data_IF_392386270279
#
_entry.id   IF_392386270279
#
_cell.length_a   1.000
_cell.length_b   1.000
_cell.length_c   1.000
_cell.angle_alpha   90.00
_cell.angle_beta   90.00
_cell.angle_gamma   90.00
#
_symmetry.space_group_name_H-M   'P 1'
#
loop_
_entity.id
_entity.type
_entity.pdbx_description
1 polymer ?
#
# COMPACT_ATOMS: atom_id res chain seq x y z
N UNK A 1 29.03 -68.62 41.81
CA UNK A 1 28.18 -68.93 41.15
C UNK A 1 26.77 -67.93 41.87
N UNK A 2 26.85 -67.10 41.00
CA UNK A 2 25.87 -65.34 41.57
C UNK A 2 24.39 -65.61 41.03
N UNK A 3 23.52 -65.63 41.60
CA UNK A 3 22.53 -66.03 41.57
C UNK A 3 22.02 -64.47 40.94
N UNK A 4 21.14 -64.39 39.88
CA UNK A 4 20.20 -62.79 38.99
C UNK A 4 19.36 -63.02 40.34
N UNK A 5 18.62 -61.86 40.68
CA UNK A 5 17.34 -61.69 41.23
C UNK A 5 16.06 -62.11 40.53
N UNK A 6 15.54 -62.49 40.95
CA UNK A 6 14.35 -63.00 40.43
C UNK A 6 13.41 -62.39 40.75
N UNK A 7 12.66 -61.28 39.63
CA UNK A 7 12.11 -59.91 39.64
C UNK A 7 11.14 -60.73 39.89
N UNK A 8 9.67 -60.78 41.11
CA UNK A 8 8.64 -61.00 40.94
C UNK A 8 7.63 -60.57 39.61
N UNK A 9 7.14 -61.41 39.17
CA UNK A 9 6.02 -61.63 38.33
C UNK A 9 4.74 -59.92 38.51
N UNK A 10 4.38 -59.86 40.17
CA UNK A 10 3.78 -58.84 40.31
C UNK A 10 4.36 -57.33 39.69
N UNK A 11 5.57 -57.14 40.19
CA UNK A 11 6.49 -56.03 40.51
C UNK A 11 6.33 -55.55 38.58
N UNK A 12 6.88 -56.45 37.87
CA UNK A 12 6.71 -56.51 36.01
C UNK A 12 5.60 -56.22 35.50
N UNK A 13 4.21 -56.65 36.37
CA UNK A 13 2.84 -56.20 36.06
C UNK A 13 2.62 -54.99 35.96
N UNK A 14 2.75 -54.10 38.02
CA UNK A 14 2.92 -52.84 37.81
C UNK A 14 3.82 -52.40 36.87
N UNK A 15 4.80 -52.60 37.21
CA UNK A 15 5.87 -51.62 36.27
C UNK A 15 5.31 -51.77 34.34
N UNK A 16 4.33 -52.37 34.12
CA UNK A 16 4.11 -52.35 32.50
C UNK A 16 2.69 -51.86 32.53
N UNK A 17 1.96 -51.56 33.61
CA UNK A 17 1.22 -50.88 33.71
C UNK A 17 1.19 -48.92 34.05
N UNK A 18 2.05 -49.04 34.73
CA UNK A 18 2.65 -47.69 34.97
C UNK A 18 3.12 -47.20 33.70
N UNK A 19 4.01 -47.80 32.25
CA UNK A 19 4.30 -47.66 31.90
C UNK A 19 3.17 -47.60 30.49
N UNK A 20 2.41 -48.44 30.32
CA UNK A 20 0.98 -48.29 29.35
C UNK A 20 0.27 -46.77 30.08
N UNK A 21 -0.03 -46.53 31.28
CA UNK A 21 -0.82 -45.65 31.92
C UNK A 21 0.44 -44.18 31.55
N UNK A 22 1.54 -44.28 31.25
CA UNK A 22 2.36 -43.20 30.84
C UNK A 22 2.68 -43.06 29.26
N UNK A 23 2.48 -44.30 28.59
CA UNK A 23 1.98 -43.83 27.67
C UNK A 23 0.86 -43.41 26.84
N UNK A 24 -0.48 -43.48 27.98
CA UNK A 24 -1.68 -43.05 27.22
C UNK A 24 -1.58 -41.20 28.12
N UNK A 25 -0.86 -40.85 28.76
CA UNK A 25 -0.66 -39.65 29.14
C UNK A 25 -0.31 -38.68 28.32
N UNK A 26 0.72 -39.24 27.08
CA UNK A 26 0.99 -38.90 25.85
C UNK A 26 0.39 -38.50 24.83
N UNK A 27 -1.19 -38.50 25.10
CA UNK A 27 -1.93 -37.73 24.46
C UNK A 27 -1.46 -36.51 24.38
N UNK A 28 -0.92 -36.23 22.62
CA UNK A 28 -0.40 -34.64 22.69
C UNK A 28 -1.78 -33.68 22.65
N UNK A 29 -2.16 -33.08 23.51
CA UNK A 29 -2.57 -32.43 23.91
C UNK A 29 -2.15 -31.82 22.06
N UNK A 30 -3.90 -31.66 21.89
CA UNK A 30 -3.55 -30.38 20.30
C UNK A 30 -3.04 -29.24 20.83
N UNK A 31 -1.90 -28.39 20.64
CA UNK A 31 -1.37 -27.12 21.58
C UNK A 31 -2.57 -26.39 20.27
N UNK A 32 -3.50 -25.92 20.76
CA UNK A 32 -3.76 -24.40 20.00
C UNK A 32 -2.95 -23.32 20.00
N UNK A 33 -3.04 -23.59 18.63
CA UNK A 33 -1.74 -21.98 18.15
C UNK A 33 -2.30 -21.12 17.04
N UNK A 34 -1.96 -20.07 17.26
CA UNK A 34 -2.19 -18.64 16.28
C UNK A 34 -1.04 -18.62 15.41
N UNK A 35 -1.31 -18.40 14.37
CA UNK A 35 -0.49 -17.83 13.03
C UNK A 35 -0.12 -16.75 12.79
N UNK A 36 0.84 -15.87 11.84
CA UNK A 36 0.31 -14.69 11.01
C UNK A 36 0.65 -15.55 9.59
N UNK A 37 -0.06 -15.33 8.61
CA UNK A 37 0.72 -15.68 7.25
C UNK A 37 1.99 -14.53 6.78
N UNK A 38 1.49 -13.45 7.22
CA UNK A 38 2.05 -12.13 7.17
C UNK A 38 1.62 -11.10 8.18
N UNK A 39 3.26 -10.65 8.16
CA UNK A 39 3.81 -10.33 9.66
C UNK A 39 4.13 -8.68 9.68
N UNK A 40 4.19 -8.33 8.31
CA UNK A 40 3.90 -6.66 7.74
C UNK A 40 3.35 -6.81 6.61
N UNK A 41 2.23 -5.83 6.14
CA UNK A 41 1.18 -5.09 5.27
C UNK A 41 1.93 -3.84 4.91
N UNK A 42 1.64 -3.52 3.90
CA UNK A 42 1.83 -2.44 3.19
C UNK A 42 0.94 -2.23 2.16
N UNK A 43 -0.24 -0.89 2.32
CA UNK A 43 -0.94 -0.76 1.97
C UNK A 43 -1.34 0.35 1.18
N UNK A 44 -2.45 0.88 0.21
CA UNK A 44 -2.17 1.87 -0.38
C UNK A 44 -3.11 2.75 0.57
N UNK A 45 -3.15 4.19 0.71
CA UNK A 45 -4.49 5.19 1.46
C UNK A 45 -5.57 5.17 0.57
N UNK A 46 -6.45 5.24 1.21
CA UNK A 46 -8.06 4.79 0.67
C UNK A 46 -8.52 3.12 -0.19
N UNK A 47 -7.33 2.15 0.04
CA UNK A 47 -7.74 1.16 -0.45
C UNK A 47 -8.17 0.23 0.62
N UNK A 48 -9.10 -0.75 0.14
CA UNK A 48 -9.19 -1.93 1.52
C UNK A 48 -8.06 -2.94 1.50
N UNK A 49 -7.81 -3.40 2.77
CA UNK A 49 -7.06 -4.95 3.73
C UNK A 49 -7.88 -5.65 4.36
N UNK A 50 -7.27 -6.58 3.74
CA UNK A 50 -8.20 -8.01 5.12
C UNK A 50 -6.43 -8.54 5.63
N UNK A 51 -6.71 -8.60 6.67
CA UNK A 51 -5.54 -8.69 7.81
C UNK A 51 -5.84 -10.40 7.90
N UNK A 52 -5.19 -10.87 7.99
CA UNK A 52 -4.86 -12.55 7.85
C UNK A 52 -4.63 -13.36 9.48
N UNK A 53 -4.70 -14.28 9.96
CA UNK A 53 -4.72 -14.96 11.38
C UNK A 53 -4.81 -16.21 10.90
N UNK A 54 -3.65 -17.06 10.62
CA UNK A 54 -4.21 -18.73 10.85
C UNK A 54 -4.22 -19.22 12.04
N UNK A 55 -5.06 -19.89 12.83
CA UNK A 55 -5.33 -20.83 14.02
C UNK A 55 -5.91 -22.30 13.70
N UNK A 56 -4.80 -23.15 14.50
CA UNK A 56 -5.35 -24.44 14.77
C UNK A 56 -5.85 -25.09 16.00
N UNK A 57 -6.95 -25.79 15.56
CA UNK A 57 -7.89 -26.18 17.33
C UNK A 57 -7.69 -27.87 17.14
N UNK A 58 -5.99 -28.48 16.15
CA UNK A 58 -5.94 -29.75 16.19
C UNK A 58 -7.53 -30.50 15.75
N UNK A 59 -8.20 -29.65 15.32
CA UNK A 59 -9.71 -30.76 14.97
C UNK A 59 -10.57 -29.90 13.82
N UNK A 60 -12.06 -30.28 13.86
CA UNK A 60 -13.10 -29.49 13.68
C UNK A 60 -12.77 -28.32 14.41
N UNK A 61 -13.85 -26.93 13.64
CA UNK A 61 -13.91 -25.94 14.20
C UNK A 61 -15.38 -26.07 14.95
N UNK A 62 -15.48 -25.80 15.86
CA UNK A 62 -16.51 -25.35 16.55
C UNK A 62 -16.76 -23.75 17.15
N UNK A 63 -17.68 -22.98 16.30
CA UNK A 63 -17.95 -21.87 15.87
C UNK A 63 -18.70 -21.24 17.38
N UNK A 64 -19.45 -21.99 18.04
CA UNK A 64 -20.09 -21.54 19.03
C UNK A 64 -18.82 -20.57 20.12
N UNK A 65 -17.89 -21.61 20.45
CA UNK A 65 -16.79 -21.23 21.67
C UNK A 65 -15.34 -20.58 21.04
N UNK A 66 -15.53 -20.38 19.60
CA UNK A 66 -14.02 -19.82 19.19
C UNK A 66 -14.93 -18.03 19.08
N UNK A 67 -14.15 -16.80 19.56
CA UNK A 67 -13.58 -15.83 19.73
C UNK A 67 -12.59 -15.41 18.70
N UNK A 68 -12.86 -14.54 17.67
CA UNK A 68 -11.57 -13.57 17.29
C UNK A 68 -12.21 -12.43 17.05
N UNK A 69 -11.04 -11.52 17.31
CA UNK A 69 -10.60 -10.18 17.69
C UNK A 69 -9.70 -9.42 17.12
N UNK A 70 -9.55 -8.23 16.52
CA UNK A 70 -7.95 -7.66 15.66
C UNK A 70 -8.28 -6.72 17.09
N UNK A 71 -6.69 -6.56 17.53
CA UNK A 71 -6.47 -5.51 18.50
C UNK A 71 -5.73 -4.56 18.05
N UNK A 72 -5.93 -2.77 17.66
CA UNK A 72 -4.94 -2.06 17.90
C UNK A 72 -4.46 -1.93 18.80
N UNK A 73 -2.48 -2.19 18.98
CA UNK A 73 -1.95 -1.25 19.81
C UNK A 73 -0.97 -0.19 19.90
N UNK A 74 -1.21 0.90 21.26
CA UNK A 74 -1.29 2.10 20.73
C UNK A 74 -0.42 2.33 22.39
N UNK A 75 0.65 2.61 22.52
CA UNK A 75 1.41 3.50 24.25
C UNK A 75 1.51 2.27 24.96
N UNK A 76 1.38 1.39 24.38
CA UNK A 76 1.48 -0.27 25.46
C UNK A 76 -0.30 -0.36 25.86
N UNK A 77 -0.82 -0.05 25.12
CA UNK A 77 -2.15 -0.38 25.28
C UNK A 77 -2.75 -1.13 24.45
N UNK A 78 -4.19 -2.16 24.55
CA UNK A 78 -4.53 -2.54 23.30
C UNK A 78 -6.04 -2.70 23.55
N UNK A 79 -6.50 -1.86 22.61
CA UNK A 79 -7.94 -1.24 21.96
C UNK A 79 -7.96 -2.74 20.79
N UNK A 80 -9.70 -2.87 20.97
CA UNK A 80 -10.57 -3.41 19.61
C UNK A 80 -10.40 -2.24 19.06
N UNK A 81 -10.26 -2.74 17.83
CA UNK A 81 -10.76 -2.31 15.77
C UNK A 81 -11.57 -2.24 15.80
N UNK A 82 -12.13 -1.16 16.25
CA UNK A 82 -13.65 -0.98 15.57
C UNK A 82 -13.52 -0.46 13.86
N UNK A 83 -12.72 -0.43 13.57
CA UNK A 83 -12.87 -0.38 11.85
C UNK A 83 -12.61 -1.60 11.08
N UNK A 84 -12.27 -2.61 11.55
CA UNK A 84 -11.99 -4.17 11.45
C UNK A 84 -13.39 -4.78 11.41
N UNK A 85 -14.02 -5.69 10.50
CA UNK A 85 -14.79 -6.57 10.09
C UNK A 85 -14.36 -8.00 10.34
N UNK A 86 -14.85 -8.41 10.85
CA UNK A 86 -14.63 -10.11 10.84
C UNK A 86 -15.23 -10.66 9.62
N UNK A 87 -14.90 -11.62 8.92
CA UNK A 87 -15.04 -11.98 7.62
C UNK A 87 -15.44 -14.00 8.44
N UNK A 88 -16.54 -14.32 8.46
CA UNK A 88 -16.89 -15.32 9.23
C UNK A 88 -16.91 -17.00 8.55
N UNK A 89 -17.00 -16.52 6.84
CA UNK A 89 -17.36 -17.30 6.52
C UNK A 89 -15.91 -18.16 6.33
N UNK A 90 -14.71 -17.82 6.63
CA UNK A 90 -13.53 -18.66 6.80
C UNK A 90 -13.07 -19.20 7.86
N UNK A 91 -13.54 -18.70 9.13
CA UNK A 91 -13.70 -19.51 10.56
C UNK A 91 -13.34 -20.97 10.08
N UNK A 92 -14.47 -21.92 9.80
CA UNK A 92 -14.71 -23.36 9.70
C UNK A 92 -13.00 -23.61 9.10
N UNK A 93 -12.13 -22.80 8.81
CA UNK A 93 -10.61 -23.38 7.71
C UNK A 93 -9.68 -22.83 8.85
N UNK A 94 -10.19 -22.55 9.79
CA UNK A 94 -8.86 -22.17 10.55
C UNK A 94 -8.64 -20.67 10.29
N UNK A 95 -9.53 -19.74 9.68
CA UNK A 95 -8.96 -18.66 9.22
C UNK A 95 -9.22 -17.42 9.63
N UNK A 96 -8.99 -16.45 10.62
CA UNK A 96 -9.65 -15.50 10.96
C UNK A 96 -9.04 -14.07 9.82
N UNK A 97 -10.48 -13.74 9.45
CA UNK A 97 -9.83 -12.61 8.44
C UNK A 97 -10.57 -11.09 8.65
N UNK A 98 -10.02 -10.06 8.73
CA UNK A 98 -10.61 -9.18 9.39
C UNK A 98 -10.37 -8.02 8.12
N UNK A 99 -11.27 -7.63 7.83
CA UNK A 99 -11.28 -6.50 6.54
C UNK A 99 -11.10 -5.11 7.17
N UNK A 100 -10.57 -4.68 6.30
CA UNK A 100 -10.08 -2.74 7.23
C UNK A 100 -10.81 -1.89 5.82
N UNK A 101 -12.13 -1.45 5.49
CA UNK A 101 -12.17 -0.44 4.50
C UNK A 101 -11.52 0.75 4.20
N UNK A 102 -11.60 0.80 3.41
CA UNK A 102 -10.69 2.55 2.90
C UNK A 102 -9.52 3.10 4.19
N UNK A 103 -8.81 2.81 4.16
CA UNK A 103 -7.40 2.57 4.87
C UNK A 103 -7.16 4.21 5.22
N UNK A 104 -6.93 4.25 6.24
CA UNK A 104 -6.57 5.86 6.63
C UNK A 104 -5.36 5.69 7.30
N UNK A 105 -4.21 6.98 7.34
CA UNK A 105 -3.30 7.20 8.34
C UNK A 105 -3.06 6.11 9.50
N UNK A 106 -4.10 6.88 9.80
CA UNK A 106 -4.35 6.53 11.82
C UNK A 106 -4.42 4.62 11.77
N UNK A 107 -5.00 4.20 10.67
CA UNK A 107 -4.67 2.74 10.62
C UNK A 107 -3.58 1.87 10.74
N UNK A 108 -2.14 2.75 10.50
CA UNK A 108 -0.97 2.50 10.28
C UNK A 108 -0.51 2.12 11.86
N UNK A 109 -0.01 1.03 12.00
CA UNK A 109 0.50 0.30 13.28
C UNK A 109 0.65 -0.50 13.29
N UNK A 110 0.79 -0.85 14.55
CA UNK A 110 0.96 -2.72 15.17
C UNK A 110 -0.55 -3.27 15.59
N UNK A 111 -0.88 -4.30 15.27
CA UNK A 111 -2.02 -4.86 15.78
C UNK A 111 -1.81 -6.27 15.99
N UNK A 112 -2.58 -6.99 17.33
CA UNK A 112 -3.14 -8.22 17.92
C UNK A 112 -3.82 -9.02 17.48
N UNK A 113 -4.05 -10.04 16.99
CA UNK A 113 -4.94 -11.01 16.04
C UNK A 113 -4.69 -11.84 17.59
N UNK A 114 -6.23 -11.70 17.85
CA UNK A 114 -6.48 -12.31 19.52
C UNK A 114 -7.59 -13.85 19.04
N UNK A 115 -7.25 -14.76 18.90
CA UNK A 115 -8.11 -15.96 18.96
C UNK A 115 -8.54 -16.89 20.19
N UNK A 116 -9.55 -16.91 20.60
CA UNK A 116 -9.94 -17.85 21.96
C UNK A 116 -10.85 -18.79 21.75
N UNK A 117 -10.59 -20.11 21.91
CA UNK A 117 -10.81 -21.23 21.90
C UNK A 117 -11.55 -21.80 22.64
N UNK A 118 -12.76 -22.11 23.34
CA UNK A 118 -13.05 -22.54 24.88
C UNK A 118 -12.08 -22.10 26.09
N UNK A 119 -11.19 -22.62 26.38
CA UNK A 119 -10.62 -22.17 27.68
C UNK A 119 -9.33 -21.69 27.24
N UNK A 120 -8.90 -22.24 25.88
CA UNK A 120 -7.82 -21.57 25.05
C UNK A 120 -7.56 -20.88 24.85
N UNK A 121 -6.11 -20.04 24.43
CA UNK A 121 -6.05 -18.79 24.04
C UNK A 121 -4.61 -18.64 23.12
N UNK A 122 -4.74 -17.77 22.08
CA UNK A 122 -3.00 -17.56 21.31
C UNK A 122 -3.27 -16.56 20.73
N UNK A 123 -2.62 -15.62 20.54
CA UNK A 123 -2.43 -14.31 19.73
C UNK A 123 -1.03 -14.10 19.04
N UNK A 124 -0.84 -13.49 17.88
CA UNK A 124 0.24 -13.12 17.09
C UNK A 124 0.10 -11.52 16.93
N UNK A 125 1.19 -11.20 16.82
CA UNK A 125 1.07 -9.62 16.14
C UNK A 125 1.41 -9.48 14.56
N UNK A 126 1.21 -8.66 13.72
CA UNK A 126 1.17 -8.56 12.78
C UNK A 126 1.42 -6.17 12.73
N UNK A 127 1.87 -5.81 11.63
CA UNK A 127 2.04 -4.90 11.43
C UNK A 127 1.51 -3.79 10.22
N UNK A 128 0.31 -2.88 10.03
CA UNK A 128 0.09 -2.25 9.05
C UNK A 128 0.36 -0.85 8.74
N UNK A 129 1.42 -0.76 7.43
CA UNK A 129 2.23 0.33 6.87
C UNK A 129 0.89 0.87 5.89
N UNK A 130 0.40 2.15 5.92
CA UNK A 130 -0.06 3.00 4.48
C UNK A 130 1.01 3.70 4.47
N UNK A 131 0.66 4.21 2.75
CA UNK A 131 1.46 4.40 1.94
C UNK A 131 0.34 5.21 1.18
N UNK A 132 0.53 6.18 0.57
CA UNK A 132 0.06 7.30 -0.54
C UNK A 132 1.00 7.78 -1.23
N UNK A 133 1.03 7.31 -2.67
CA UNK A 133 2.20 7.24 -3.64
C UNK A 133 2.16 8.79 -4.20
N UNK A 134 2.96 9.50 -4.50
CA UNK A 134 3.27 10.82 -5.01
C UNK A 134 2.76 11.04 -6.92
N UNK A 135 1.89 10.17 -7.08
CA UNK A 135 1.31 9.61 -8.43
C UNK A 135 1.02 11.02 -9.22
N UNK A 136 0.39 11.87 -8.44
CA UNK A 136 0.03 12.80 -9.42
C UNK A 136 0.87 14.44 -8.74
N UNK A 137 1.54 14.31 -9.95
CA UNK A 137 2.23 15.83 -9.84
C UNK A 137 2.09 16.83 -10.69
N UNK A 138 1.75 17.98 -10.19
CA UNK A 138 1.36 19.08 -10.90
C UNK A 138 2.09 19.91 -11.19
N UNK A 139 2.28 20.38 -11.89
CA UNK A 139 3.84 21.28 -12.86
C UNK A 139 3.46 22.45 -13.40
N UNK A 140 3.87 23.44 -12.80
CA UNK A 140 3.43 24.89 -12.80
C UNK A 140 5.05 25.17 -13.51
N UNK A 141 4.70 26.40 -15.00
CA UNK A 141 5.79 27.18 -15.44
C UNK A 141 5.45 28.54 -15.67
N UNK A 142 6.32 29.72 -14.91
CA UNK A 142 6.09 31.13 -14.77
C UNK A 142 7.24 31.31 -15.37
N UNK A 143 6.75 32.78 -15.87
CA UNK A 143 7.80 33.59 -16.10
C UNK A 143 8.04 34.73 -14.93
N UNK A 144 9.17 34.80 -14.01
CA UNK A 144 9.19 35.58 -13.28
C UNK A 144 9.50 36.95 -13.46
N UNK A 145 8.49 38.02 -13.02
CA UNK A 145 8.03 39.63 -13.68
C UNK A 145 9.32 40.23 -13.15
N UNK A 146 9.67 41.12 -14.25
CA UNK A 146 10.55 41.66 -14.44
C UNK A 146 12.59 41.24 -14.24
N UNK A 147 12.39 40.23 -14.57
CA UNK A 147 13.38 39.42 -14.63
C UNK A 147 13.83 37.89 -15.85
N UNK A 148 15.23 37.86 -16.51
CA UNK A 148 14.63 36.76 -17.38
C UNK A 148 14.60 35.60 -17.06
N UNK A 149 14.30 35.23 -15.88
CA UNK A 149 14.49 34.27 -14.99
C UNK A 149 13.01 33.17 -15.18
N UNK A 150 12.25 31.82 -14.72
CA UNK A 150 11.37 31.01 -14.56
C UNK A 150 11.71 30.34 -13.74
N UNK A 151 10.36 30.22 -13.13
CA UNK A 151 10.08 29.59 -12.01
C UNK A 151 9.28 28.11 -12.52
N UNK A 152 9.90 27.21 -12.21
CA UNK A 152 9.34 25.97 -12.11
C UNK A 152 8.53 24.85 -10.75
N UNK A 153 7.73 24.90 -10.59
CA UNK A 153 7.44 24.23 -9.54
C UNK A 153 6.49 22.99 -9.88
N UNK A 154 6.81 22.29 -9.02
CA UNK A 154 6.28 20.83 -8.79
C UNK A 154 5.56 20.95 -7.70
N UNK A 155 4.34 20.35 -7.66
CA UNK A 155 3.54 19.61 -6.28
C UNK A 155 3.28 18.79 -6.63
N UNK A 156 3.12 18.01 -5.32
CA UNK A 156 2.32 15.96 -4.78
C UNK A 156 2.26 16.08 -3.28
N UNK A 157 0.78 15.33 -3.83
CA UNK A 157 0.19 14.80 -2.21
C UNK A 157 1.05 13.20 -2.09
N UNK A 158 1.22 12.66 -0.91
CA UNK A 158 1.95 11.36 -0.71
C UNK A 158 1.74 11.50 0.56
N UNK A 159 2.58 10.07 1.06
CA UNK A 159 2.57 9.78 2.29
C UNK A 159 3.59 8.46 2.33
N UNK A 160 4.88 8.17 3.02
CA UNK A 160 5.66 9.22 4.09
C UNK A 160 5.91 10.45 3.49
N UNK A 161 6.44 11.35 3.98
CA UNK A 161 7.34 12.55 3.43
C UNK A 161 8.15 12.36 2.43
N UNK A 162 8.04 12.45 0.85
CA UNK A 162 9.01 12.42 -0.25
C UNK A 162 10.13 13.69 -0.10
N UNK A 163 11.61 13.36 -0.15
CA UNK A 163 12.49 14.00 -0.79
C UNK A 163 12.32 14.43 -2.36
N UNK A 164 12.14 15.96 -2.77
CA UNK A 164 12.13 16.40 -4.17
C UNK A 164 13.80 16.47 -5.02
N UNK A 165 13.96 16.20 -5.30
CA UNK A 165 15.16 16.73 -6.52
C UNK A 165 14.97 16.95 -7.91
N UNK A 166 16.05 17.58 -8.47
CA UNK A 166 15.83 18.40 -9.92
C UNK A 166 17.32 17.85 -10.47
N UNK A 167 17.00 16.72 -11.34
CA UNK A 167 18.59 15.69 -11.76
C UNK A 167 19.21 17.04 -12.67
N UNK A 168 20.47 17.15 -12.54
CA UNK A 168 21.57 17.50 -14.09
C UNK A 168 20.97 19.19 -13.69
N UNK A 169 20.74 19.36 -12.39
CA UNK A 169 20.86 20.93 -11.67
C UNK A 169 21.74 21.10 -10.70
N UNK A 170 21.75 22.39 -11.01
CA UNK A 170 23.40 22.45 -9.98
C UNK A 170 22.74 23.98 -8.88
N UNK A 171 21.45 24.40 -9.13
CA UNK A 171 20.89 25.26 -8.61
C UNK A 171 20.23 24.67 -7.69
N UNK A 172 20.48 25.10 -6.21
CA UNK A 172 19.23 24.66 -5.54
C UNK A 172 17.62 25.10 -5.78
N UNK A 173 17.04 24.23 -5.27
CA UNK A 173 15.07 24.15 -5.40
C UNK A 173 14.98 24.79 -4.03
N UNK A 174 13.53 25.47 -3.88
CA UNK A 174 13.30 25.49 -2.67
C UNK A 174 12.00 24.80 -2.14
N UNK A 175 12.22 23.48 -1.57
CA UNK A 175 11.61 22.83 -0.88
C UNK A 175 10.93 22.74 0.71
N UNK A 176 9.37 22.70 0.39
CA UNK A 176 8.41 22.75 1.65
C UNK A 176 7.72 22.16 1.30
N UNK A 177 6.76 21.76 2.58
CA UNK A 177 5.87 20.82 3.05
C UNK A 177 4.79 21.18 3.91
N UNK A 178 3.81 20.46 3.84
CA UNK A 178 2.51 20.92 5.00
C UNK A 178 1.79 19.90 4.63
N UNK A 179 0.83 19.77 5.98
CA UNK A 179 0.29 18.26 6.26
C UNK A 179 -1.45 18.97 5.90
N UNK A 180 -1.90 18.20 5.11
CA UNK A 180 -3.44 17.59 4.77
C UNK A 180 -4.12 17.56 6.02
N UNK A 181 -5.99 17.81 6.15
CA UNK A 181 -6.25 17.61 6.88
C UNK A 181 -6.36 16.05 7.39
N UNK A 182 -6.44 15.37 6.18
CA UNK A 182 -6.12 13.90 6.17
C UNK A 182 -4.65 13.42 6.87
N UNK A 183 -3.85 13.99 7.20
CA UNK A 183 -2.63 13.55 7.21
C UNK A 183 -1.65 13.58 6.22
N UNK A 184 -2.13 13.67 5.45
CA UNK A 184 -0.57 13.51 3.99
C UNK A 184 0.12 15.02 3.72
N UNK A 185 0.91 14.51 3.35
CA UNK A 185 1.86 15.48 3.38
C UNK A 185 1.75 16.42 1.32
N UNK A 186 1.68 17.64 1.49
CA UNK A 186 1.93 18.24 0.24
C UNK A 186 2.85 18.60 0.45
N UNK A 187 3.88 18.38 -0.89
CA UNK A 187 5.21 18.62 -1.12
C UNK A 187 5.27 19.56 -2.20
N UNK A 188 5.78 20.71 -2.08
CA UNK A 188 5.97 22.10 -3.36
C UNK A 188 7.78 22.22 -3.48
N UNK A 189 7.88 21.79 -4.37
CA UNK A 189 9.58 22.46 -5.06
C UNK A 189 9.64 23.25 -5.99
N UNK A 190 10.18 24.65 -5.73
CA UNK A 190 10.17 25.52 -6.50
C UNK A 190 11.75 25.94 -7.04
N UNK A 191 11.79 25.73 -8.26
CA UNK A 191 12.95 25.64 -9.20
C UNK A 191 12.97 27.38 -9.82
N UNK A 192 14.34 28.54 -9.51
CA UNK A 192 13.98 29.41 -10.24
C UNK A 192 15.50 29.46 -11.51
N UNK A 193 15.35 29.55 -12.64
CA UNK A 193 16.36 29.85 -13.55
C UNK A 193 15.89 30.65 -14.64
N UNK A 194 17.22 30.64 -15.36
CA UNK A 194 17.32 31.26 -16.82
C UNK A 194 16.67 30.37 -17.79
N UNK A 195 15.62 30.50 -18.35
CA UNK A 195 15.43 29.97 -19.45
C UNK A 195 15.90 29.36 -20.36
N UNK A 196 16.20 27.65 -20.54
CA UNK A 196 16.74 27.35 -21.83
C UNK A 196 16.28 26.87 -22.62
N UNK A 197 16.07 27.40 -24.13
CA UNK A 197 14.53 26.79 -25.22
C UNK A 197 15.41 25.19 -25.48
N UNK A 198 14.38 24.76 -25.32
CA UNK A 198 14.54 22.77 -25.85
C UNK A 198 14.94 21.81 -24.78
N UNK A 199 15.00 22.96 -23.50
CA UNK A 199 15.75 21.69 -22.07
C UNK A 199 14.19 21.73 -21.64
N UNK A 200 14.05 19.71 -21.43
CA UNK A 200 13.61 19.87 -20.51
C UNK A 200 13.85 19.82 -19.11
N UNK A 201 12.88 19.68 -17.92
CA UNK A 201 13.16 19.79 -16.62
C UNK A 201 12.60 18.91 -15.66
N UNK A 202 13.04 17.94 -15.09
CA UNK A 202 12.53 16.50 -14.26
C UNK A 202 12.21 16.84 -13.07
N UNK A 203 11.63 17.28 -12.44
CA UNK A 203 11.33 16.60 -10.94
C UNK A 203 11.17 15.42 -10.46
N UNK A 204 12.00 15.07 -9.43
CA UNK A 204 11.52 13.73 -8.47
C UNK A 204 11.27 13.30 -7.23
N UNK A 205 10.66 13.04 -6.92
CA UNK A 205 10.02 12.91 -5.88
C UNK A 205 10.59 11.78 -5.69
N UNK A 206 10.87 11.10 -4.42
CA UNK A 206 11.61 9.84 -3.87
C UNK A 206 11.29 9.44 -2.28
N UNK A 207 10.60 9.05 -1.93
CA UNK A 207 10.09 8.55 -0.42
C UNK A 207 11.15 6.73 -0.52
N UNK A 208 11.49 7.51 0.77
CA UNK A 208 12.65 6.45 0.56
C UNK A 208 12.22 5.06 1.72
N UNK A 209 11.03 5.48 2.83
CA UNK A 209 10.82 4.60 3.67
C UNK A 209 9.99 3.22 2.66
N UNK A 210 9.41 3.64 1.94
CA UNK A 210 8.81 2.93 0.52
C UNK A 210 9.50 2.26 -0.44
N UNK A 211 10.87 2.81 -0.56
CA UNK A 211 11.66 2.87 -1.71
C UNK A 211 11.02 3.22 -3.21
N UNK A 212 9.84 4.06 -3.14
CA UNK A 212 8.95 4.58 -4.54
C UNK A 212 9.61 5.86 -4.74
N UNK A 213 9.97 5.85 -6.20
CA UNK A 213 10.39 7.00 -6.94
C UNK A 213 9.35 7.44 -8.24
N UNK A 214 8.71 8.78 -7.85
CA UNK A 214 8.03 9.47 -9.19
C UNK A 214 8.40 10.43 -9.50
N UNK A 215 7.85 10.55 -10.91
CA UNK A 215 8.66 12.00 -11.16
C UNK A 215 7.38 12.78 -12.47
N UNK A 216 8.19 13.96 -12.82
CA UNK A 216 6.87 14.77 -13.96
C UNK A 216 8.16 15.24 -14.47
N UNK A 217 7.94 15.97 -16.04
CA UNK A 217 9.17 16.44 -16.50
C UNK A 217 8.06 17.64 -17.00
N UNK A 218 8.52 18.80 -16.65
CA UNK A 218 8.44 20.34 -17.59
C UNK A 218 9.02 20.68 -18.77
N UNK A 219 7.93 20.88 -19.75
CA UNK A 219 8.91 20.49 -21.18
C UNK A 219 8.58 21.98 -21.71
N UNK A 220 9.70 22.95 -22.17
CA UNK A 220 9.68 24.21 -22.76
C UNK A 220 9.05 24.19 -23.67
N UNK A 221 7.93 24.98 -24.01
CA UNK A 221 7.23 25.06 -25.63
C UNK A 221 8.37 25.88 -26.16
N UNK A 222 9.29 25.32 -27.60
CA UNK A 222 9.80 26.42 -28.09
C UNK A 222 8.90 27.15 -28.87
N UNK A 223 9.52 28.27 -29.52
CA UNK A 223 8.47 29.33 -29.62
C UNK A 223 8.27 28.59 -31.10
N UNK A 224 8.77 27.64 -31.93
CA UNK A 224 7.69 27.10 -32.65
C UNK A 224 6.96 26.33 -32.31
N UNK A 225 6.82 25.35 -31.41
CA UNK A 225 5.53 24.73 -31.15
C UNK A 225 4.33 25.55 -30.86
N UNK A 226 4.73 27.19 -30.30
CA UNK A 226 3.99 28.17 -29.55
C UNK A 226 3.77 28.68 -31.44
N UNK A 227 4.32 29.04 -32.23
CA UNK A 227 3.59 29.52 -33.36
C UNK A 227 2.83 28.52 -33.85
N UNK A 228 3.18 27.11 -34.11
CA UNK A 228 2.38 25.91 -34.98
C UNK A 228 1.07 25.90 -33.92
N UNK A 229 0.62 26.01 -32.69
CA UNK A 229 -0.13 26.41 -32.08
C UNK A 229 -1.28 26.92 -32.33
N UNK A 230 -0.46 28.55 -32.10
CA UNK A 230 -1.07 29.91 -32.42
C UNK A 230 -1.51 29.73 -34.07
N UNK A 231 -0.41 29.25 -35.14
CA UNK A 231 -1.78 29.04 -37.11
C UNK A 231 -2.46 27.83 -36.09
N UNK A 232 -2.45 27.06 -35.61
CA UNK A 232 -3.53 26.36 -35.48
C UNK A 232 -4.77 26.59 -35.11
N UNK A 233 -5.05 27.50 -34.13
CA UNK A 233 -5.92 28.15 -33.61
C UNK A 233 -6.41 29.32 -34.54
N UNK A 234 -5.52 29.76 -35.51
CA UNK A 234 -5.79 31.19 -36.31
C UNK A 234 -6.41 30.49 -37.75
N UNK A 235 -5.58 29.69 -38.08
CA UNK A 235 -6.72 28.56 -39.19
C UNK A 235 -7.05 27.60 -38.88
N UNK A 236 -8.03 27.20 -38.45
CA UNK A 236 -8.53 25.86 -38.29
C UNK A 236 -8.70 25.52 -39.45
N UNK A 237 -8.02 24.36 -39.78
CA UNK A 237 -8.24 23.04 -40.96
C UNK A 237 -9.49 23.44 -41.35
N UNK A 238 -9.90 23.63 -42.70
CA UNK A 238 -11.41 23.68 -43.55
C UNK A 238 -10.94 22.58 -43.64
N UNK A 239 -12.29 22.00 -43.23
CA UNK A 239 -13.37 20.62 -43.33
C UNK A 239 -12.44 19.88 -44.79
N UNK A 240 -11.74 18.70 -44.75
CA UNK A 240 -11.58 17.69 -45.95
C UNK A 240 -13.16 17.92 -46.97
N UNK A 241 -13.92 17.65 -46.26
CA UNK A 241 -15.21 17.21 -46.84
C UNK A 241 -15.82 18.81 -47.41
N UNK A 242 -15.12 20.18 -47.12
CA UNK A 242 -15.62 21.35 -48.22
C UNK A 242 -14.92 21.36 -50.02
N UNK A 243 -13.70 20.94 -49.57
CA UNK A 243 -12.95 20.48 -50.72
C UNK A 243 -13.22 19.78 -51.95
N UNK A 244 -14.05 18.40 -51.32
CA UNK A 244 -14.67 17.30 -52.12
C UNK A 244 -16.09 17.91 -52.67
N UNK A 245 -16.54 18.38 -52.19
CA UNK A 245 -17.79 19.38 -52.30
C UNK A 245 -17.61 20.18 -53.14
N UNK A 246 -17.09 21.01 -53.59
CA UNK A 246 -16.37 22.20 -54.50
C UNK A 246 -15.88 21.54 -55.84
N UNK A 247 -14.76 20.70 -55.62
CA UNK A 247 -14.49 19.27 -56.71
C UNK A 247 -15.57 18.76 -57.62
N UNK A 248 -16.77 18.25 -57.08
CA UNK A 248 -17.76 17.36 -57.56
C UNK A 248 -18.54 18.23 -58.21
N UNK A 249 -18.86 19.66 -57.39
CA UNK A 249 -19.68 20.67 -58.41
C UNK A 249 -19.21 21.39 -59.31
N UNK A 250 -17.87 21.22 -59.79
CA UNK A 250 -16.69 21.73 -60.72
C UNK A 250 -16.97 20.65 -61.94
N UNK A 251 -16.82 19.47 -61.22
CA UNK A 251 -17.33 18.15 -62.50
C UNK A 251 -18.64 18.09 -63.39
N UNK A 252 -20.01 18.49 -62.12
CA UNK A 252 -21.02 18.40 -62.79
C UNK A 252 -21.19 19.70 -64.02
N UNK A 253 -20.69 20.71 -63.43
CA UNK A 253 -21.04 21.82 -64.15
C UNK A 253 -19.97 21.95 -65.50
N UNK A 254 -19.76 21.10 -65.76
CA UNK A 254 -18.93 20.61 -66.87
C UNK A 254 -19.23 19.28 -67.72
N UNK A 255 -19.95 19.09 -67.58
CA UNK A 255 -21.03 17.72 -68.36
C UNK A 255 -22.08 17.70 -68.83
N UNK A 256 -22.95 19.31 -68.34
CA UNK A 256 -23.80 19.82 -68.82
C UNK A 256 -23.35 20.79 -69.78
#
# INVERSE_FOLDING_TARGET
MMRLPQSDPVQNMFLLLILSLGMQLQQTVALFTVTVPKEMYVVDYGSNVTLECDFDTGGHVELEILKASLQKVENDTVLLSERATLLKEQLPLGKALFLIPQIQLKDAGQYRCLIIYGIAWDYKYLTLKVKASYKKIHTRHLKVPGTDEVELTCQAEGYPLAEVSWPNISIPAITSHTKTSEGLYQVTSVLRLKPHPGRNFTCVFWNADMKELTSATIVQATMVALRKRLLQKLYPREDATKRSATMVRKEVDRAI
#
